data_IF_302633748030
#
_entry.id   IF_302633748030
#
_cell.length_a   1.000
_cell.length_b   1.000
_cell.length_c   1.000
_cell.angle_alpha   90.00
_cell.angle_beta   90.00
_cell.angle_gamma   90.00
#
_symmetry.space_group_name_H-M   'P 1'
#
loop_
_entity.id
_entity.type
_entity.pdbx_description
1 polymer ?
#
# COMPACT_ATOMS: atom_id res chain seq x y z
N UNK A 1 -3.68 -9.10 18.26
CA UNK A 1 -2.47 -7.66 18.76
C UNK A 1 -2.13 -8.10 16.84
N UNK A 2 -2.65 -8.86 15.68
CA UNK A 2 -1.40 -8.93 15.18
C UNK A 2 -2.30 -8.73 14.28
N UNK A 3 -3.96 -9.15 14.00
CA UNK A 3 -4.60 -9.18 13.04
C UNK A 3 -4.80 -7.38 12.48
N UNK A 4 -4.74 -6.47 13.35
CA UNK A 4 -4.84 -5.19 13.06
C UNK A 4 -3.37 -4.56 12.38
N UNK A 5 -1.99 -5.16 12.81
CA UNK A 5 -1.12 -4.90 12.28
C UNK A 5 -1.13 -5.27 10.58
N UNK A 6 -1.31 -6.65 10.72
CA UNK A 6 -1.86 -7.24 9.35
C UNK A 6 -2.68 -6.48 8.44
N UNK A 7 -3.79 -6.03 9.16
CA UNK A 7 -4.57 -5.05 8.34
C UNK A 7 -4.13 -3.93 7.70
N UNK A 8 -3.09 -3.31 9.03
CA UNK A 8 -2.41 -1.50 8.66
C UNK A 8 -1.55 -2.33 7.72
N UNK A 9 -0.44 -3.20 7.44
CA UNK A 9 0.30 -3.51 6.75
C UNK A 9 0.18 -3.56 4.89
N UNK A 10 -1.17 -4.57 5.50
CA UNK A 10 -1.80 -5.06 3.84
C UNK A 10 -2.11 -3.98 2.93
N UNK A 11 -2.84 -2.82 4.30
CA UNK A 11 -3.37 -1.52 3.83
C UNK A 11 -2.57 -0.97 2.89
N UNK A 12 -1.41 -0.65 3.86
CA UNK A 12 -0.40 0.29 3.18
C UNK A 12 0.47 -0.47 2.00
N UNK A 13 0.99 -1.47 2.44
CA UNK A 13 0.97 -2.00 0.73
C UNK A 13 0.55 -1.78 -0.32
N UNK A 14 -0.54 -2.32 -0.14
CA UNK A 14 -1.63 -2.22 -1.25
C UNK A 14 -1.86 -0.39 -2.14
N UNK A 15 -1.71 0.36 -1.03
CA UNK A 15 -1.88 1.46 -1.55
C UNK A 15 -0.41 2.20 -2.05
N UNK A 16 0.58 1.68 -1.62
CA UNK A 16 1.58 2.25 -2.12
C UNK A 16 1.81 1.46 -3.42
N UNK A 17 1.31 0.55 -3.31
CA UNK A 17 1.46 -0.61 -4.97
C UNK A 17 0.38 0.42 -6.02
N UNK A 18 -1.18 0.60 -5.70
CA UNK A 18 -1.90 1.78 -6.90
C UNK A 18 -0.90 2.91 -6.90
N UNK A 19 -0.65 3.62 -6.15
CA UNK A 19 0.50 4.66 -6.24
C UNK A 19 1.68 4.56 -6.43
N UNK A 20 2.23 3.64 -6.33
CA UNK A 20 3.48 3.11 -7.30
C UNK A 20 2.70 3.06 -8.75
N UNK A 21 1.81 2.44 -8.95
CA UNK A 21 1.34 1.79 -10.49
C UNK A 21 1.19 3.23 -11.24
N UNK A 22 0.75 3.90 -10.73
CA UNK A 22 -0.55 5.28 -11.23
C UNK A 22 1.14 6.13 -11.35
N UNK A 23 1.68 6.20 -10.56
CA UNK A 23 2.87 7.35 -10.85
C UNK A 23 3.81 7.03 -11.48
N UNK A 24 4.24 5.72 -12.03
CA UNK A 24 4.85 5.10 -13.49
C UNK A 24 4.20 5.65 -14.89
N UNK A 25 2.84 5.15 -14.63
CA UNK A 25 1.87 5.36 -15.62
C UNK A 25 1.92 6.65 -16.21
N UNK A 26 2.23 7.79 -14.84
CA UNK A 26 1.84 9.28 -14.90
C UNK A 26 3.37 9.65 -15.29
N UNK A 27 4.69 8.74 -15.18
CA UNK A 27 5.81 9.75 -15.86
C UNK A 27 6.51 9.86 -14.60
N UNK A 28 6.20 9.49 -13.13
CA UNK A 28 7.00 10.13 -11.97
C UNK A 28 7.88 9.13 -11.47
N UNK A 29 8.94 9.23 -12.23
CA UNK A 29 9.64 7.95 -12.00
C UNK A 29 10.68 7.98 -10.12
N UNK A 30 11.02 10.00 -9.64
CA UNK A 30 11.18 9.88 -8.50
C UNK A 30 9.80 9.37 -7.29
N UNK A 31 8.72 9.75 -7.52
CA UNK A 31 7.62 9.46 -6.98
C UNK A 31 7.54 7.76 -7.04
N UNK A 32 7.73 7.11 -7.73
CA UNK A 32 7.45 5.63 -7.99
C UNK A 32 8.57 5.14 -7.25
N UNK A 33 9.76 5.84 -7.20
CA UNK A 33 10.95 4.90 -6.43
C UNK A 33 10.56 5.18 -4.94
N UNK A 34 10.03 6.30 -4.49
CA UNK A 34 9.84 6.81 -2.94
C UNK A 34 8.51 5.13 -2.28
N UNK A 35 7.51 5.58 -2.94
CA UNK A 35 6.44 4.88 -2.83
C UNK A 35 6.93 3.16 -2.94
N UNK A 36 7.74 2.72 -3.58
CA UNK A 36 8.79 1.62 -3.34
C UNK A 36 9.55 1.02 -2.55
N UNK A 37 9.46 2.25 -1.61
CA UNK A 37 10.29 2.05 -0.17
C UNK A 37 8.98 1.79 0.77
N UNK A 38 8.05 2.42 0.35
CA UNK A 38 6.75 2.31 1.69
C UNK A 38 6.41 0.90 1.40
N UNK A 39 6.72 0.49 0.37
CA UNK A 39 6.43 -1.06 -0.16
C UNK A 39 7.11 -2.02 0.51
N UNK A 40 8.22 -1.76 0.07
CA UNK A 40 9.25 -2.85 0.93
C UNK A 40 9.28 -2.93 2.68
N UNK A 41 8.65 -1.68 3.51
CA UNK A 41 8.63 -1.61 4.67
C UNK A 41 7.47 -2.49 5.11
N UNK A 42 6.27 -2.26 4.19
CA UNK A 42 5.16 -2.29 4.65
C UNK A 42 5.21 -4.23 4.28
N UNK A 43 6.05 -4.92 3.92
CA UNK A 43 5.72 -6.26 3.06
C UNK A 43 6.83 -6.88 4.35
N UNK A 44 8.10 -6.24 4.95
CA UNK A 44 8.70 -6.36 6.10
C UNK A 44 7.81 -6.87 7.26
N UNK A 45 6.48 -5.97 6.85
CA UNK A 45 6.00 -5.79 8.37
C UNK A 45 4.90 -7.30 8.52
N UNK A 46 4.39 -7.35 7.01
CA UNK A 46 3.81 -8.62 6.64
C UNK A 46 4.51 -9.70 6.97
N UNK A 47 5.62 -10.00 6.68
CA UNK A 47 6.58 -11.21 7.04
C UNK A 47 6.71 -11.48 7.99
N UNK A 48 6.57 -10.32 8.70
CA UNK A 48 7.48 -10.62 10.08
C UNK A 48 5.88 -11.02 11.15
N UNK A 49 4.72 -10.61 10.70
CA UNK A 49 3.26 -10.91 11.11
C UNK A 49 2.89 -11.94 11.06
N UNK A 50 3.31 -12.87 9.66
CA UNK A 50 2.89 -13.59 9.19
C UNK A 50 3.18 -15.14 10.06
N UNK A 51 4.75 -15.50 10.44
CA UNK A 51 4.90 -16.77 10.96
C UNK A 51 4.23 -17.39 12.31
N UNK A 52 3.04 -16.89 12.76
CA UNK A 52 2.22 -16.73 13.79
C UNK A 52 1.11 -17.46 13.25
N UNK A 53 0.01 -18.61 14.42
CA UNK A 53 -1.05 -19.23 14.24
C UNK A 53 -2.02 -18.52 13.78
N UNK A 54 -2.17 -18.22 12.40
CA UNK A 54 -3.23 -17.60 11.78
C UNK A 54 -4.96 -18.37 11.79
N UNK A 55 -5.17 -17.29 12.76
CA UNK A 55 -6.95 -17.38 13.05
C UNK A 55 -7.78 -16.38 11.70
N UNK A 56 -8.73 -17.00 11.27
CA UNK A 56 -10.25 -16.18 10.80
C UNK A 56 -9.40 -14.72 10.68
N UNK A 57 -9.88 -14.00 11.33
CA UNK A 57 -9.88 -13.09 11.96
C UNK A 57 -8.65 -12.34 10.88
N UNK A 58 -7.34 -12.86 11.11
CA UNK A 58 -6.55 -12.46 10.40
C UNK A 58 -6.28 -12.29 8.80
N UNK A 59 -7.17 -13.71 8.51
CA UNK A 59 -7.22 -13.72 7.45
C UNK A 59 -8.22 -12.25 6.47
N UNK A 60 -9.31 -12.32 7.23
CA UNK A 60 -10.43 -11.77 6.88
C UNK A 60 -9.47 -10.23 7.02
N UNK A 61 -9.16 -9.79 7.81
CA UNK A 61 -8.07 -8.73 8.10
C UNK A 61 -7.06 -8.15 6.79
N UNK A 62 -6.35 -9.54 6.82
CA UNK A 62 -5.14 -8.89 5.33
C UNK A 62 -6.27 -9.28 3.99
N UNK A 63 -7.09 -9.83 3.53
CA UNK A 63 -8.60 -9.83 2.80
C UNK A 63 -8.87 -8.81 1.92
N UNK A 64 -9.08 -7.89 3.67
CA UNK A 64 -9.82 -6.63 3.67
C UNK A 64 -9.08 -5.49 3.01
N UNK A 65 -8.13 -5.49 3.85
CA UNK A 65 -6.64 -4.43 3.88
C UNK A 65 -6.56 -4.39 2.21
N UNK A 66 -6.54 -4.84 1.25
CA UNK A 66 -6.05 -4.73 0.13
C UNK A 66 -6.72 -4.04 -0.66
N UNK A 67 -8.48 -4.56 -0.79
CA UNK A 67 -9.70 -3.36 -1.36
C UNK A 67 -9.47 -1.90 -1.33
N UNK A 68 -9.46 -2.00 0.50
CA UNK A 68 -9.41 -0.98 1.23
C UNK A 68 -8.25 0.22 0.58
N UNK A 69 -7.07 -0.76 0.74
CA UNK A 69 -5.67 -0.09 -0.13
C UNK A 69 -5.78 0.69 -1.53
N UNK A 70 -6.42 0.21 -2.07
CA UNK A 70 -6.54 0.26 -3.81
C UNK A 70 -7.45 1.73 -3.37
N UNK A 71 -8.68 1.36 -2.88
CA UNK A 71 -9.89 2.36 -3.01
C UNK A 71 -8.84 4.04 -2.52
N UNK A 72 -8.75 3.57 -1.45
CA UNK A 72 -7.69 4.83 -0.87
C UNK A 72 -6.60 5.35 -1.84
N UNK A 73 -6.20 4.42 -2.57
CA UNK A 73 -4.35 4.85 -3.54
C UNK A 73 -5.36 5.40 -4.53
N UNK A 74 -6.61 5.46 -5.26
CA UNK A 74 -7.24 5.85 -6.27
C UNK A 74 -7.52 7.32 -5.75
N UNK A 75 -8.27 7.61 -4.42
CA UNK A 75 -8.75 8.97 -4.08
C UNK A 75 -7.45 9.69 -3.79
N UNK A 76 -6.21 9.22 -3.24
CA UNK A 76 -5.21 9.95 -2.97
C UNK A 76 -4.28 10.46 -4.39
N UNK A 77 -4.21 9.58 -5.09
CA UNK A 77 -3.33 9.62 -6.80
C UNK A 77 -4.00 11.15 -7.21
N UNK A 78 -5.42 11.43 -7.32
CA UNK A 78 -5.73 12.60 -8.46
C UNK A 78 -5.08 13.54 -7.50
N UNK A 79 -5.29 13.67 -6.16
CA UNK A 79 -4.37 14.75 -5.23
C UNK A 79 -2.85 15.55 -4.99
N UNK A 80 -2.48 13.77 -5.36
CA UNK A 80 -0.68 13.92 -5.66
C UNK A 80 -0.79 14.22 -6.92
N UNK A 81 -1.17 14.01 -7.89
CA UNK A 81 -1.07 14.50 -9.16
C UNK A 81 -1.25 16.09 -9.16
N UNK A 82 -2.04 16.35 -8.51
CA UNK A 82 -2.40 17.76 -8.68
C UNK A 82 -1.44 18.49 -8.05
N UNK A 83 -1.09 17.97 -6.97
CA UNK A 83 0.08 19.05 -6.12
C UNK A 83 1.82 18.82 -6.75
N UNK A 84 1.62 17.59 -6.96
CA UNK A 84 3.67 16.94 -7.43
C UNK A 84 3.76 17.00 -8.50
N UNK A 85 2.25 16.61 -10.08
CA UNK A 85 2.67 16.45 -10.96
C UNK A 85 2.70 17.70 -12.00
N UNK A 86 3.88 18.62 -11.66
CA UNK A 86 4.70 19.16 -12.62
C UNK A 86 4.80 18.05 -13.59
N UNK A 87 4.21 18.01 -14.50
CA UNK A 87 4.37 17.75 -15.99
C UNK A 87 5.94 17.81 -16.57
N UNK A 88 6.57 16.81 -16.61
CA UNK A 88 7.65 17.12 -16.83
C UNK A 88 7.63 15.72 -18.28
#
# INVERSE_FOLDING_TARGET
>A
MTALALFAATFFLVLFLGLQSLNVNGGHKLLAAITSLGISTANIVVLKTMPGPTGLMEVAAYCLGGPAGILVSMVIHPWMVTKFGRKQ
#
